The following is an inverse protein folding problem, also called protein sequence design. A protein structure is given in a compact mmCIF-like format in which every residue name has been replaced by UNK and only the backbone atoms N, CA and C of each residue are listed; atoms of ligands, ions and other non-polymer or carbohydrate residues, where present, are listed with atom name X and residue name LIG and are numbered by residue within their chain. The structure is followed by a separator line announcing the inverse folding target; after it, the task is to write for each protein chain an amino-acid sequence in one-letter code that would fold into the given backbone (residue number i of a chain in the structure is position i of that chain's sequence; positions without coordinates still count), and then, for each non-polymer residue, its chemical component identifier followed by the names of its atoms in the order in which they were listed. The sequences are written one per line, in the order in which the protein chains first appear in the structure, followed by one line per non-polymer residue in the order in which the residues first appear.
data_IF_522997109109
#
_entry.id   IF_522997109109
#
_cell.length_a   1.000
_cell.length_b   1.000
_cell.length_c   1.000
_cell.angle_alpha   90.00
_cell.angle_beta   90.00
_cell.angle_gamma   90.00
#
_symmetry.space_group_name_H-M   'P 1'
#
loop_
_entity.id
_entity.type
_entity.pdbx_description
1 polymer ?
#
# COMPACT_ATOMS: atom_id res chain seq x y z
N UNK A 1 10.44 -52.10 9.84
CA UNK A 1 11.27 -50.99 9.24
C UNK A 1 10.18 -49.90 9.13
N UNK A 2 9.88 -49.15 10.17
CA UNK A 2 9.40 -48.16 10.21
C UNK A 2 10.09 -46.66 9.49
N UNK A 3 9.84 -46.42 7.92
CA UNK A 3 10.19 -45.09 7.58
C UNK A 3 9.27 -44.20 7.98
N UNK A 4 10.23 -43.08 8.81
CA UNK A 4 9.60 -41.75 9.65
C UNK A 4 10.04 -40.94 8.66
N UNK A 5 9.04 -40.46 7.58
CA UNK A 5 9.21 -39.53 6.33
C UNK A 5 8.99 -38.23 7.53
N UNK A 6 10.28 -37.57 7.75
CA UNK A 6 10.91 -36.64 8.16
C UNK A 6 9.85 -35.53 7.38
N UNK A 7 9.10 -34.77 7.82
CA UNK A 7 8.39 -33.90 7.24
C UNK A 7 9.71 -32.61 7.20
N UNK A 8 10.38 -32.44 6.44
CA UNK A 8 11.39 -31.32 6.51
C UNK A 8 10.53 -30.33 6.34
N UNK A 9 10.29 -29.30 7.83
CA UNK A 9 9.89 -28.33 7.44
C UNK A 9 10.62 -26.83 6.23
N UNK A 10 10.21 -26.29 5.59
CA UNK A 10 10.86 -25.62 4.47
C UNK A 10 10.67 -24.53 4.64
N UNK A 11 11.12 -23.20 3.75
CA UNK A 11 10.65 -21.67 3.80
C UNK A 11 10.88 -21.62 2.26
N UNK A 12 10.35 -20.45 2.05
CA UNK A 12 10.25 -19.61 0.75
C UNK A 12 10.80 -18.55 1.13
N UNK A 13 11.77 -18.46 0.36
CA UNK A 13 12.97 -16.70 0.27
C UNK A 13 12.41 -16.56 -0.99
N UNK A 14 12.19 -15.09 -1.19
CA UNK A 14 12.14 -14.37 -1.80
C UNK A 14 13.06 -12.76 -2.24
N UNK A 15 14.20 -13.24 -3.01
CA UNK A 15 15.63 -11.90 -2.69
C UNK A 15 14.78 -10.85 -3.58
N UNK A 16 15.41 -9.83 -2.60
CA UNK A 16 14.74 -8.25 -3.26
C UNK A 16 15.89 -7.62 -4.23
N UNK A 17 17.35 -8.51 -4.39
CA UNK A 17 18.19 -7.67 -4.99
C UNK A 17 17.97 -7.91 -6.31
N UNK A 18 18.52 -6.55 -7.06
CA UNK A 18 17.80 -5.98 -8.27
C UNK A 18 17.95 -6.88 -9.42
N UNK A 19 19.04 -7.88 -9.75
CA UNK A 19 19.54 -8.78 -10.55
C UNK A 19 18.76 -9.97 -9.83
N UNK A 20 18.20 -10.15 -8.96
CA UNK A 20 17.49 -11.53 -8.37
C UNK A 20 16.20 -11.48 -8.68
N UNK A 21 15.45 -10.18 -8.79
CA UNK A 21 14.57 -10.14 -8.36
C UNK A 21 13.50 -9.63 -10.20
N UNK A 22 13.03 -10.68 -10.29
CA UNK A 22 12.29 -10.06 -11.93
C UNK A 22 10.96 -9.28 -11.86
N UNK A 23 10.15 -8.86 -10.59
CA UNK A 23 9.53 -8.35 -9.90
C UNK A 23 9.00 -7.92 -8.50
N UNK A 24 9.76 -6.40 -8.13
CA UNK A 24 9.60 -6.43 -6.79
C UNK A 24 8.38 -6.19 -6.34
N UNK A 25 7.30 -5.68 -7.18
CA UNK A 25 6.31 -5.41 -6.76
C UNK A 25 5.32 -6.37 -6.78
N UNK A 26 4.95 -7.41 -7.89
CA UNK A 26 4.53 -8.43 -7.31
C UNK A 26 4.96 -9.25 -6.21
N UNK A 27 6.23 -8.98 -6.02
CA UNK A 27 7.03 -9.90 -4.67
C UNK A 27 6.20 -9.22 -3.37
N UNK A 28 5.85 -7.68 -3.49
CA UNK A 28 4.93 -6.81 -2.52
C UNK A 28 4.02 -7.81 -2.02
N UNK A 29 2.99 -7.83 -3.39
CA UNK A 29 1.82 -8.27 -3.58
C UNK A 29 1.53 -9.37 -2.70
N UNK A 30 2.31 -10.75 -3.07
CA UNK A 30 2.32 -11.81 -2.64
C UNK A 30 2.92 -12.14 -1.40
N UNK A 31 3.50 -11.50 -0.63
CA UNK A 31 3.66 -11.22 0.69
C UNK A 31 2.18 -10.20 1.51
N UNK A 32 2.00 -9.69 0.60
CA UNK A 32 0.82 -8.72 1.54
C UNK A 32 -0.46 -10.37 1.63
N UNK A 33 -0.43 -10.38 0.45
CA UNK A 33 -1.31 -11.51 0.34
C UNK A 33 -1.19 -12.83 1.50
N UNK A 34 0.25 -13.63 1.82
CA UNK A 34 0.21 -14.38 2.43
C UNK A 34 -0.21 -13.90 3.99
N UNK A 35 0.18 -12.78 4.52
CA UNK A 35 -0.04 -12.18 5.76
C UNK A 35 -1.95 -12.24 5.76
N UNK A 36 -2.36 -11.48 4.36
CA UNK A 36 -3.71 -11.76 4.75
C UNK A 36 -4.41 -13.09 4.87
N UNK A 37 -3.46 -13.98 4.81
CA UNK A 37 -4.19 -15.46 4.56
C UNK A 37 -3.68 -16.09 6.19
N UNK A 38 -2.91 -15.06 7.16
CA UNK A 38 -2.73 -16.00 8.47
C UNK A 38 -1.71 -16.69 8.39
N UNK A 39 -0.63 -16.39 7.37
CA UNK A 39 0.31 -17.19 7.13
C UNK A 39 1.64 -16.18 7.68
N UNK A 40 2.46 -16.38 8.72
CA UNK A 40 3.68 -16.28 9.70
C UNK A 40 4.45 -15.54 7.86
N UNK A 41 4.76 -14.49 7.90
CA UNK A 41 5.98 -13.96 7.11
C UNK A 41 6.88 -13.22 8.05
N UNK A 42 7.63 -12.84 7.25
CA UNK A 42 9.12 -12.47 7.66
C UNK A 42 9.84 -11.07 6.58
N UNK A 43 10.18 -9.98 6.84
CA UNK A 43 10.67 -9.01 6.21
C UNK A 43 12.19 -8.83 6.65
N UNK A 44 13.21 -9.36 6.35
CA UNK A 44 14.64 -9.39 6.52
C UNK A 44 15.37 -8.21 5.49
N UNK A 45 15.49 -7.58 6.65
CA UNK A 45 15.93 -5.68 6.68
C UNK A 45 17.65 -5.92 6.38
N UNK A 46 17.70 -5.00 5.10
CA UNK A 46 18.94 -4.97 4.62
C UNK A 46 19.64 -6.62 4.06
N UNK A 47 18.92 -7.96 4.42
CA UNK A 47 19.18 -8.98 3.97
C UNK A 47 19.11 -9.35 2.06
N UNK A 48 19.79 -9.15 1.55
CA UNK A 48 19.75 -9.72 -0.04
C UNK A 48 18.78 -8.60 -0.35
N UNK A 49 18.71 -7.79 -0.22
CA UNK A 49 17.78 -6.19 -1.10
C UNK A 49 16.42 -6.14 -0.07
N UNK A 50 16.38 -6.45 1.17
CA UNK A 50 14.76 -6.27 2.17
C UNK A 50 14.28 -7.83 1.90
N UNK A 51 14.52 -8.85 2.00
CA UNK A 51 14.24 -10.36 1.16
C UNK A 51 13.13 -10.29 2.28
N UNK A 52 12.16 -11.52 1.37
CA UNK A 52 10.96 -11.33 2.26
C UNK A 52 10.41 -13.37 2.68
N UNK A 53 10.60 -13.93 3.80
CA UNK A 53 10.61 -15.21 3.89
C UNK A 53 8.72 -15.78 4.53
N UNK A 54 8.56 -16.79 4.29
CA UNK A 54 7.86 -17.31 4.94
C UNK A 54 7.60 -19.01 4.65
N UNK A 55 6.71 -19.46 5.83
CA UNK A 55 7.14 -21.25 5.19
C UNK A 55 6.23 -21.68 4.03
N UNK A 56 7.21 -22.53 3.61
CA UNK A 56 6.75 -23.74 2.31
C UNK A 56 5.66 -24.34 1.69
N UNK A 57 4.48 -23.87 1.07
CA UNK A 57 3.67 -24.86 0.88
C UNK A 57 3.11 -24.87 -0.89
N UNK A 58 3.04 -25.92 -1.53
CA UNK A 58 2.91 -25.77 -2.59
C UNK A 58 2.00 -25.15 -3.63
N UNK A 59 1.01 -25.02 -2.75
CA UNK A 59 0.09 -23.91 -3.24
C UNK A 59 1.13 -22.45 -3.13
N UNK A 60 1.42 -21.58 -2.35
CA UNK A 60 2.29 -20.68 -2.01
C UNK A 60 3.23 -20.64 -3.52
N UNK A 61 3.55 -21.48 -3.66
CA UNK A 61 4.97 -21.95 -4.67
C UNK A 61 4.26 -21.87 -6.19
N UNK A 62 3.10 -22.35 -6.28
CA UNK A 62 2.06 -22.07 -7.44
C UNK A 62 1.93 -20.70 -7.72
N UNK A 63 1.50 -19.92 -6.67
CA UNK A 63 0.99 -18.29 -6.49
C UNK A 63 2.45 -17.49 -7.00
N UNK A 64 3.28 -18.12 -6.69
CA UNK A 64 5.01 -17.23 -6.90
C UNK A 64 5.35 -17.49 -8.67
N UNK A 65 4.97 -18.28 -9.09
CA UNK A 65 5.27 -18.93 -10.14
C UNK A 65 3.93 -18.02 -11.48
N UNK A 66 2.57 -18.17 -11.18
CA UNK A 66 1.40 -17.61 -11.31
C UNK A 66 1.90 -15.95 -11.29
N UNK A 67 2.08 -15.31 -10.43
CA UNK A 67 2.94 -13.86 -10.67
C UNK A 67 4.07 -13.67 -10.64
N UNK A 68 5.17 -14.68 -11.70
CA UNK A 68 6.40 -14.33 -11.61
C UNK A 68 6.92 -13.67 -10.70
N UNK A 69 7.26 -14.27 -9.63
CA UNK A 69 8.10 -13.62 -8.27
C UNK A 69 9.06 -14.86 -8.87
N UNK A 70 10.21 -14.14 -8.12
CA UNK A 70 11.68 -15.09 -8.07
C UNK A 70 11.76 -15.57 -6.86
N UNK A 71 11.91 -17.02 -6.64
CA UNK A 71 11.64 -17.69 -5.15
C UNK A 71 13.01 -18.26 -5.16
N UNK A 72 13.00 -19.05 -3.85
CA UNK A 72 13.79 -19.97 -3.44
C UNK A 72 13.38 -20.81 -2.43
N UNK A 73 13.52 -22.29 -2.84
CA UNK A 73 13.17 -23.08 -1.67
C UNK A 73 14.06 -23.34 -0.94
N UNK A 74 13.67 -22.97 0.32
CA UNK A 74 14.99 -23.55 1.40
C UNK A 74 14.75 -24.30 2.53
N UNK A 75 15.95 -24.68 3.66
CA UNK A 75 15.91 -25.89 4.30
C UNK A 75 15.53 -25.17 5.32
N UNK A 76 14.71 -26.08 6.76
CA UNK A 76 14.80 -25.29 8.13
C UNK A 76 16.17 -25.12 8.56
N UNK A 77 17.54 -25.73 8.24
CA UNK A 77 18.87 -25.56 8.66
C UNK A 77 19.51 -24.47 8.05
N UNK A 78 18.70 -23.80 6.31
CA UNK A 78 19.03 -22.84 5.69
C UNK A 78 18.70 -21.93 6.30
N UNK A 79 17.47 -21.81 6.74
CA UNK A 79 16.39 -20.55 7.49
C UNK A 79 17.16 -20.48 8.72
N UNK A 80 17.34 -21.17 9.40
CA UNK A 80 17.99 -21.38 10.95
C UNK A 80 19.47 -20.06 10.74
N UNK A 81 20.00 -20.95 9.54
CA UNK A 81 21.59 -20.07 9.15
C UNK A 81 21.23 -18.66 8.76
N UNK A 82 20.37 -18.49 8.04
CA UNK A 82 19.92 -17.03 7.48
C UNK A 82 19.30 -16.63 9.17
N UNK A 83 18.69 -16.36 9.94
CA UNK A 83 18.60 -16.20 11.21
C UNK A 83 19.71 -15.55 11.73
N UNK A 84 20.97 -16.92 12.47
CA UNK A 84 21.79 -16.58 12.89
C UNK A 84 22.75 -15.39 12.07
N UNK A 85 22.66 -15.30 10.81
CA UNK A 85 23.59 -14.51 10.21
C UNK A 85 23.12 -12.87 10.76
N UNK A 86 21.66 -13.08 10.02
CA UNK A 86 21.38 -11.67 10.07
C UNK A 86 20.78 -10.89 11.77
N UNK A 87 20.99 -12.11 12.62
CA UNK A 87 21.20 -11.48 14.02
C UNK A 87 22.89 -11.17 14.88
N UNK A 88 23.70 -10.93 13.70
CA UNK A 88 24.63 -10.54 13.88
C UNK A 88 24.49 -8.97 14.27
N UNK A 89 24.93 -7.96 15.37
CA UNK A 89 24.43 -6.75 15.24
C UNK A 89 25.28 -5.80 14.10
N UNK A 90 26.86 -6.27 13.68
CA UNK A 90 27.61 -5.45 12.90
C UNK A 90 27.49 -5.52 11.37
N UNK A 91 26.38 -6.45 11.11
CA UNK A 91 25.54 -6.29 9.83
C UNK A 91 24.76 -5.02 9.45
N UNK A 92 23.90 -4.55 10.39
CA UNK A 92 23.02 -3.73 9.92
C UNK A 92 22.11 -4.20 9.43
N UNK A 93 21.43 -5.83 10.31
CA UNK A 93 20.14 -6.58 9.39
C UNK A 93 18.95 -6.54 10.61
N UNK A 94 17.85 -6.92 10.25
CA UNK A 94 16.84 -7.13 11.12
C UNK A 94 16.04 -8.43 10.59
N UNK A 95 15.34 -8.97 11.11
CA UNK A 95 14.25 -10.82 11.08
C UNK A 95 13.12 -9.67 11.10
N UNK A 96 12.19 -8.79 11.09
CA UNK A 96 10.99 -8.33 10.98
C UNK A 96 9.82 -9.21 10.72
N UNK A 97 9.01 -10.07 12.23
CA UNK A 97 7.89 -10.60 11.65
C UNK A 97 6.77 -9.70 11.19
N UNK A 98 6.42 -9.69 10.15
CA UNK A 98 4.90 -9.41 9.50
C UNK A 98 3.43 -9.55 10.40
N UNK A 99 3.07 -8.38 11.08
CA UNK A 99 1.69 -9.23 12.34
C UNK A 99 0.83 -8.92 11.23
N UNK A 100 0.37 -8.03 10.66
CA UNK A 100 -0.87 -7.67 9.86
C UNK A 100 -0.80 -7.04 8.09
N UNK A 101 -1.70 -7.92 7.81
CA UNK A 101 -1.90 -7.06 6.14
C UNK A 101 -2.62 -5.70 6.21
N UNK A 102 -2.42 -4.67 6.44
CA UNK A 102 -2.87 -3.33 6.48
C UNK A 102 -3.98 -3.15 5.61
N UNK A 103 -5.19 -2.39 6.07
CA UNK A 103 -6.51 -1.82 5.36
C UNK A 103 -6.64 -0.88 4.69
N UNK A 104 -5.68 -0.72 3.26
CA UNK A 104 -5.26 0.83 2.74
C UNK A 104 -6.56 1.34 2.32
N UNK A 105 -6.89 2.59 2.48
CA UNK A 105 -7.47 3.60 1.48
C UNK A 105 -6.64 5.10 1.00
N UNK A 106 -7.03 4.97 0.08
CA UNK A 106 -6.11 5.73 -1.05
C UNK A 106 -7.50 7.03 -1.25
N UNK A 107 -6.79 8.57 -0.72
CA UNK A 107 -7.84 9.64 -1.09
C UNK A 107 -7.70 10.29 -2.21
N UNK A 108 -8.23 9.52 -2.63
CA UNK A 108 -8.32 10.57 -4.21
C UNK A 108 -9.96 10.66 -4.87
N UNK A 109 -10.03 11.89 -5.62
CA UNK A 109 -11.58 11.91 -6.19
C UNK A 109 -11.95 11.35 -6.71
N UNK A 110 -13.36 10.92 -6.77
CA UNK A 110 -13.99 10.09 -7.65
C UNK A 110 -14.63 10.81 -9.43
N UNK A 111 -14.01 11.16 -10.03
CA UNK A 111 -14.05 12.48 -10.71
C UNK A 111 -12.41 12.36 -11.15
N UNK A 112 -12.61 12.47 -13.03
CA UNK A 112 -11.28 12.66 -13.35
C UNK A 112 -11.68 14.22 -13.92
N UNK A 113 -10.56 15.45 -13.57
CA UNK A 113 -10.69 16.70 -14.42
C UNK A 113 -10.90 16.76 -15.72
N UNK A 114 -9.90 15.69 -16.47
CA UNK A 114 -9.69 15.65 -17.86
C UNK A 114 -10.37 14.48 -18.36
N UNK A 115 -11.70 14.04 -18.23
CA UNK A 115 -12.87 12.94 -18.44
C UNK A 115 -13.62 12.28 -17.54
N UNK A 116 -14.85 11.73 -17.70
CA UNK A 116 -15.78 10.60 -16.63
C UNK A 116 -15.27 9.90 -15.80
N UNK A 117 -14.12 9.64 -15.95
CA UNK A 117 -13.91 8.69 -15.54
C UNK A 117 -11.72 8.42 -14.73
N UNK A 118 -12.12 8.31 -13.78
CA UNK A 118 -10.65 8.25 -13.16
C UNK A 118 -9.96 6.95 -13.68
N UNK A 119 -8.51 7.04 -14.55
CA UNK A 119 -8.12 5.63 -14.84
C UNK A 119 -7.40 5.28 -13.75
N UNK A 120 -7.14 4.26 -13.80
CA UNK A 120 -5.91 3.95 -12.71
C UNK A 120 -4.34 4.81 -12.81
N UNK A 121 -4.28 4.49 -14.04
CA UNK A 121 -2.96 5.66 -14.62
C UNK A 121 -3.29 6.94 -14.11
N UNK A 122 -3.75 7.74 -13.70
CA UNK A 122 -4.36 9.41 -13.26
C UNK A 122 -3.56 9.35 -12.06
N UNK A 123 -3.64 8.37 -11.26
CA UNK A 123 -3.23 8.05 -9.81
C UNK A 123 -1.75 7.10 -9.62
N UNK A 124 -0.25 7.35 -9.87
CA UNK A 124 0.76 6.12 -9.43
C UNK A 124 0.60 5.22 -8.52
N UNK A 125 -0.37 5.59 -7.38
CA UNK A 125 -0.03 4.80 -6.28
C UNK A 125 -1.35 3.81 -6.28
N UNK A 126 -2.45 4.20 -6.61
CA UNK A 126 -3.48 3.13 -7.39
C UNK A 126 -2.96 2.36 -8.57
N UNK A 127 -2.59 2.96 -9.37
CA UNK A 127 -1.50 1.77 -10.37
C UNK A 127 -0.72 0.87 -9.62
N UNK A 128 0.32 1.37 -9.01
CA UNK A 128 0.72 0.37 -8.57
C UNK A 128 0.52 -0.96 -7.33
N UNK A 129 -0.27 -0.17 -6.56
CA UNK A 129 -1.35 -1.12 -5.49
C UNK A 129 -2.19 -2.17 -6.48
N UNK A 130 -2.61 -1.76 -7.28
CA UNK A 130 -3.58 -2.26 -8.73
C UNK A 130 -2.60 -3.61 -9.05
N UNK A 131 -1.50 -3.14 -9.62
CA UNK A 131 -0.45 -3.90 -10.12
C UNK A 131 0.34 -5.09 -9.10
N UNK A 132 0.61 -4.28 -8.22
CA UNK A 132 0.75 -5.36 -6.96
C UNK A 132 -0.14 -6.70 -6.21
N UNK A 133 -1.63 -6.41 -6.88
CA UNK A 133 -2.38 -6.82 -6.37
C UNK A 133 -3.14 -6.92 -4.84
N UNK A 134 -2.40 -5.72 -4.33
CA UNK A 134 -2.51 -5.08 -3.13
C UNK A 134 -3.83 -4.50 -3.25
N UNK A 135 -4.82 -4.91 -2.07
CA UNK A 135 -6.35 -4.17 -2.19
C UNK A 135 -6.37 -3.14 -1.67
N UNK A 136 -7.07 -2.22 -2.00
CA UNK A 136 -7.29 -1.01 -1.52
C UNK A 136 -8.49 0.07 -1.82
N UNK A 137 -9.13 0.73 -1.18
CA UNK A 137 -10.40 1.31 -1.20
C UNK A 137 -10.05 2.78 -1.52
N UNK A 138 -10.93 3.31 -2.45
CA UNK A 138 -10.72 5.07 -2.38
C UNK A 138 -11.52 5.46 -1.33
N UNK A 139 -10.93 6.70 -1.01
CA UNK A 139 -11.91 7.50 -0.16
C UNK A 139 -11.94 9.41 -0.33
N UNK A 140 -12.79 9.92 -0.47
CA UNK A 140 -12.67 11.47 -0.82
C UNK A 140 -12.97 12.29 0.39
N UNK A 141 -13.37 13.48 0.31
CA UNK A 141 -14.06 14.21 1.26
C UNK A 141 -15.09 13.96 1.84
N UNK A 142 -15.97 13.16 1.20
CA UNK A 142 -17.58 12.94 2.08
C UNK A 142 -17.00 11.49 2.96
N UNK A 143 -16.44 10.22 2.12
CA UNK A 143 -15.97 9.13 3.49
C UNK A 143 -15.29 9.51 4.32
N UNK A 144 -14.29 10.94 4.48
CA UNK A 144 -13.12 11.23 5.41
C UNK A 144 -14.24 12.11 6.48
N UNK A 145 -15.19 12.66 6.20
CA UNK A 145 -16.16 13.39 6.72
C UNK A 145 -17.09 12.38 7.56
N UNK A 146 -17.76 11.18 6.84
CA UNK A 146 -18.47 10.61 7.54
C UNK A 146 -17.78 9.50 8.23
N UNK A 147 -16.47 9.62 9.12
CA UNK A 147 -15.47 8.97 9.91
C UNK A 147 -15.16 7.63 9.45
N UNK A 148 -15.43 7.28 8.27
CA UNK A 148 -14.74 5.85 7.09
C UNK A 148 -13.50 5.88 7.36
N UNK A 149 -12.56 6.23 8.00
CA UNK A 149 -11.14 6.65 8.29
C UNK A 149 -10.96 5.55 8.89
N UNK A 150 -11.47 5.18 9.87
CA UNK A 150 -11.60 4.63 11.58
C UNK A 150 -11.76 3.02 10.89
N UNK A 151 -11.77 2.65 9.75
CA UNK A 151 -11.82 1.19 8.99
C UNK A 151 -10.64 1.14 8.47
N UNK A 152 -9.88 1.58 8.04
CA UNK A 152 -8.42 1.39 8.02
C UNK A 152 -7.21 1.64 8.68
N UNK A 153 -6.31 0.84 8.44
CA UNK A 153 -5.09 1.17 9.09
C UNK A 153 -4.12 2.00 8.09
N UNK A 154 -3.97 2.33 7.51
CA UNK A 154 -3.11 2.96 6.51
C UNK A 154 -4.15 4.22 5.33
N UNK A 155 -3.71 5.73 5.42
CA UNK A 155 -4.38 6.60 4.44
C UNK A 155 -3.47 6.73 3.62
N UNK A 156 -3.51 6.81 2.37
CA UNK A 156 -2.33 7.63 1.20
C UNK A 156 -2.94 8.71 0.78
N UNK A 157 -2.14 9.69 1.05
CA UNK A 157 -2.16 11.04 0.35
C UNK A 157 -1.34 11.55 -0.69
N UNK A 158 -2.31 11.64 -1.90
CA UNK A 158 -1.12 11.84 -3.21
C UNK A 158 -1.71 13.15 -4.10
N UNK A 159 -1.24 14.02 -3.81
CA UNK A 159 -1.24 15.14 -4.86
C UNK A 159 -2.66 16.55 -4.16
N UNK A 160 -3.24 16.31 -3.53
CA UNK A 160 -4.56 17.29 -3.19
C UNK A 160 -4.22 18.01 -2.66
N UNK A 161 -4.93 19.19 -3.06
CA UNK A 161 -5.22 20.47 -2.24
C UNK A 161 -5.97 20.98 -1.29
N UNK A 162 -5.47 20.77 -0.24
CA UNK A 162 -6.28 20.66 1.43
C UNK A 162 -6.37 22.62 1.51
N UNK A 163 -6.00 23.00 0.45
CA UNK A 163 -6.21 24.65 0.76
C UNK A 163 -7.62 25.25 0.37
N UNK A 164 -8.02 24.79 -0.68
CA UNK A 164 -9.67 24.83 -1.56
C UNK A 164 -8.75 26.09 -2.12
N UNK A 165 -7.66 26.58 -2.46
CA UNK A 165 -7.47 27.63 -3.80
C UNK A 165 -7.36 27.55 -4.70
N UNK A 166 -7.90 27.29 -5.15
CA UNK A 166 -8.11 26.41 -6.73
C UNK A 166 -6.70 27.42 -7.97
N UNK A 167 -6.97 28.92 -7.33
CA UNK A 167 -6.10 29.83 -8.19
C UNK A 167 -4.44 29.95 -7.66
N UNK A 168 -4.31 29.65 -6.64
CA UNK A 168 -3.02 29.62 -5.92
C UNK A 168 -1.71 28.57 -6.67
N UNK A 169 -2.13 27.17 -6.29
CA UNK A 169 -1.53 26.35 -7.32
C UNK A 169 -1.58 26.02 -9.05
N UNK A 170 -2.73 26.55 -9.40
CA UNK A 170 -3.10 26.39 -10.56
C UNK A 170 -3.59 27.46 -11.22
N UNK A 171 -2.79 28.57 -11.12
CA UNK A 171 -3.37 30.05 -11.51
C UNK A 171 -3.11 29.97 -13.38
N UNK A 172 -2.15 29.63 -13.57
CA UNK A 172 -1.92 29.34 -15.09
C UNK A 172 -2.79 28.76 -15.97
N UNK A 173 -3.41 27.49 -15.07
CA UNK A 173 -4.48 26.70 -15.81
C UNK A 173 -6.21 27.21 -15.79
N UNK A 174 -6.43 28.20 -14.75
CA UNK A 174 -7.74 28.61 -14.58
C UNK A 174 -8.18 29.03 -15.35
N UNK A 175 -7.96 28.79 -16.69
CA UNK A 175 -8.71 29.00 -18.53
C UNK A 175 -9.20 27.68 -19.02
N UNK A 176 -8.33 27.00 -18.11
CA UNK A 176 -8.67 25.66 -18.78
C UNK A 176 -9.73 24.43 -18.70
N UNK A 177 -10.62 23.50 -19.57
CA UNK A 177 -12.20 23.20 -19.15
C UNK A 177 -11.80 22.11 -18.41
N UNK A 178 -10.88 21.54 -17.99
CA UNK A 178 -10.13 20.52 -16.96
C UNK A 178 -10.45 21.38 -15.79
N UNK A 179 -9.81 22.37 -15.73
CA UNK A 179 -9.71 23.22 -14.24
C UNK A 179 -10.81 23.57 -13.82
N UNK A 180 -11.88 24.03 -14.54
CA UNK A 180 -13.10 24.82 -14.16
C UNK A 180 -13.95 23.80 -13.69
N UNK A 181 -13.74 22.42 -14.90
CA UNK A 181 -14.95 21.12 -14.54
C UNK A 181 -14.47 20.64 -13.37
N UNK A 182 -13.16 20.80 -12.64
CA UNK A 182 -12.75 20.27 -11.64
C UNK A 182 -13.49 21.11 -10.46
N UNK A 183 -12.99 22.71 -10.34
CA UNK A 183 -13.37 23.37 -9.17
C UNK A 183 -14.54 23.26 -9.51
N UNK A 184 -15.48 23.46 -10.10
CA UNK A 184 -16.95 23.12 -10.20
C UNK A 184 -17.68 22.32 -9.88
N UNK A 185 -17.11 20.96 -10.05
CA UNK A 185 -17.32 19.31 -9.31
C UNK A 185 -16.99 19.78 -7.90
N UNK A 186 -16.03 20.41 -7.52
CA UNK A 186 -15.64 20.76 -5.94
C UNK A 186 -16.17 21.28 -4.95
N UNK A 187 -16.68 22.86 -5.67
CA UNK A 187 -17.99 23.33 -5.42
C UNK A 187 -19.19 22.75 -5.01
N UNK A 188 -19.58 22.14 -6.07
CA UNK A 188 -21.15 21.46 -6.21
C UNK A 188 -20.93 20.31 -4.91
N UNK A 189 -19.69 19.84 -4.67
CA UNK A 189 -19.89 18.54 -3.31
C UNK A 189 -19.66 19.40 -2.20
N UNK A 190 -18.67 20.16 -1.98
CA UNK A 190 -18.60 21.17 -0.74
C UNK A 190 -20.23 21.73 -0.16
N UNK A 191 -21.11 22.61 -1.50
CA UNK A 191 -22.39 22.76 -1.46
C UNK A 191 -23.32 21.39 -0.97
N UNK A 192 -23.30 20.41 -1.64
CA UNK A 192 -23.70 18.60 -1.21
C UNK A 192 -23.72 18.62 0.53
N UNK A 193 -22.48 18.57 1.03
CA UNK A 193 -22.30 18.44 2.14
C UNK A 193 -22.20 19.96 3.51
N UNK A 194 -22.79 21.16 2.69
CA UNK A 194 -23.42 21.90 4.04
C UNK A 194 -22.73 22.85 4.03
N UNK A 195 -21.28 23.07 3.12
CA UNK A 195 -20.27 24.04 3.14
C UNK A 195 -20.53 25.24 2.41
N UNK A 196 -19.91 26.53 2.66
CA UNK A 196 -20.35 27.57 2.13
C UNK A 196 -19.17 27.99 0.33
N UNK A 197 -17.80 26.71 1.05
CA UNK A 197 -16.90 27.16 0.42
C UNK A 197 -15.61 26.05 0.50
N UNK A 198 -15.25 25.73 -0.67
CA UNK A 198 -14.21 24.44 -0.60
C UNK A 198 -13.61 24.98 0.32
N UNK A 199 -12.76 25.86 0.66
CA UNK A 199 -11.81 25.76 1.66
C UNK A 199 -12.22 25.56 3.02
N UNK A 200 -13.04 26.08 3.11
CA UNK A 200 -14.47 25.11 4.74
C UNK A 200 -14.36 23.73 4.63
N UNK A 201 -14.67 23.29 3.40
CA UNK A 201 -14.87 22.08 3.05
C UNK A 201 -13.26 20.71 3.62
N UNK A 202 -12.21 21.58 2.79
CA UNK A 202 -11.13 21.09 2.86
C UNK A 202 -10.63 21.25 4.70
N UNK A 203 -10.93 22.32 5.08
CA UNK A 203 -10.47 22.85 6.41
C UNK A 203 -11.12 21.64 7.39
N UNK A 204 -12.03 20.71 7.24
CA UNK A 204 -13.15 19.97 8.22
C UNK A 204 -12.31 18.51 7.69
N UNK A 205 -11.97 18.14 6.57
CA UNK A 205 -11.53 17.04 6.06
C UNK A 205 -10.03 16.95 6.81
N UNK A 206 -8.99 18.21 6.49
CA UNK A 206 -8.02 17.87 7.03
C UNK A 206 -7.85 17.16 8.47
N UNK A 207 -8.77 18.12 9.40
CA UNK A 207 -9.20 18.34 10.70
C UNK A 207 -9.67 16.54 11.09
N UNK A 208 -10.83 16.16 10.08
CA UNK A 208 -10.66 14.16 10.31
C UNK A 208 -9.28 13.44 10.00
N UNK A 209 -8.79 14.11 9.10
CA UNK A 209 -7.31 13.48 8.88
C UNK A 209 -6.24 13.03 10.32
N UNK A 210 -6.30 14.62 10.61
CA UNK A 210 -5.47 14.99 12.06
C UNK A 210 -5.93 14.20 13.22
N UNK A 211 -7.55 13.76 13.50
CA UNK A 211 -8.06 13.30 14.60
C UNK A 211 -7.75 11.49 14.16
N UNK A 212 -7.72 11.18 12.76
CA UNK A 212 -7.53 9.66 12.60
C UNK A 212 -6.14 9.73 12.81
N UNK A 213 -5.18 10.43 12.37
CA UNK A 213 -3.47 9.82 13.03
C UNK A 213 -4.05 9.68 14.47
N UNK A 214 -3.93 10.79 14.95
CA UNK A 214 -4.29 10.58 16.58
C UNK A 214 -4.50 9.89 17.67
N UNK A 215 -5.73 9.23 16.48
CA UNK A 215 -5.90 7.72 17.24
C UNK A 215 -5.48 6.73 16.77
N UNK A 216 -4.25 7.06 16.30
CA UNK A 216 -3.26 5.58 15.98
C UNK A 216 -3.19 5.19 14.15
N UNK A 217 -4.37 5.96 13.66
CA UNK A 217 -3.97 5.87 12.21
C UNK A 217 -2.63 6.15 11.55
N UNK A 218 -2.02 5.53 10.44
CA UNK A 218 -0.85 5.33 9.86
C UNK A 218 -1.25 6.04 8.77
N UNK A 219 -0.50 7.25 8.34
CA UNK A 219 -0.68 8.22 6.91
C UNK A 219 0.72 8.52 6.27
N UNK A 220 0.73 8.16 4.58
CA UNK A 220 1.37 8.30 4.30
C UNK A 220 1.29 9.33 3.40
N UNK A 221 1.96 10.76 3.34
CA UNK A 221 1.66 12.10 2.08
C UNK A 221 2.99 12.24 1.49
N UNK A 222 2.77 12.54 0.14
CA UNK A 222 3.97 13.39 -1.05
C UNK A 222 3.18 14.75 -0.92
#
# INVERSE_FOLDING_TARGET
MFFTLSLSASYILIPMEHDKQTNHLKAYGITYWVINQGIEAYWLLNYRGGSFAFPHTKGLENELKVRGVSYQVISDAQWIAIRSEISDPELNQEAVKLEKAPKIAVYTPDFNPRGNRIQPWDDAVTLVLAYAEIPFDKVYDREVLEGKLAQYDWLHLHHEDFTGQFGKFYASQGGTPWYKLNQAKTEELAASLGYSKVSALKLAVAQKIKEYVESGGFMFAM
#
